data_IF_830600897221
#
_entry.id   IF_830600897221
#
_cell.length_a   1.000
_cell.length_b   1.000
_cell.length_c   1.000
_cell.angle_alpha   90.00
_cell.angle_beta   90.00
_cell.angle_gamma   90.00
#
_symmetry.space_group_name_H-M   'P 1'
#
loop_
_entity.id
_entity.type
_entity.pdbx_description
1 polymer ?
#
# COMPACT_ATOMS: atom_id res chain seq x y z
N UNK A 1 1.81 12.27 5.31
CA UNK A 1 1.94 13.51 5.38
C UNK A 1 3.05 14.70 4.91
N UNK A 2 3.85 14.31 5.42
CA UNK A 2 5.16 15.01 5.25
C UNK A 2 5.59 15.55 3.71
N UNK A 3 5.24 14.60 2.59
CA UNK A 3 6.00 15.27 0.98
C UNK A 3 4.34 16.38 0.80
N UNK A 4 3.26 15.70 1.46
CA UNK A 4 1.91 16.80 1.14
C UNK A 4 2.43 18.42 1.38
N UNK A 5 2.74 18.39 3.41
CA UNK A 5 2.97 19.68 3.74
C UNK A 5 4.10 20.48 3.27
N UNK A 6 4.76 19.75 3.14
CA UNK A 6 6.06 20.60 2.05
C UNK A 6 5.76 20.81 0.85
N UNK A 7 4.91 20.10 0.42
CA UNK A 7 4.55 20.79 -1.30
C UNK A 7 3.22 21.66 -1.11
N UNK A 8 2.77 22.02 -0.08
CA UNK A 8 1.68 23.14 0.41
C UNK A 8 0.81 22.30 -0.67
N UNK A 9 0.18 21.09 -0.32
CA UNK A 9 -1.11 20.06 -0.47
C UNK A 9 -1.44 20.31 0.95
N UNK A 10 -3.10 20.99 0.52
CA UNK A 10 -4.28 20.72 1.17
C UNK A 10 -4.53 18.87 1.50
N UNK A 11 -4.54 18.48 2.56
CA UNK A 11 -5.07 17.31 2.77
C UNK A 11 -5.83 16.93 3.95
N UNK A 12 -6.79 16.09 4.23
CA UNK A 12 -7.54 16.20 5.17
C UNK A 12 -6.84 14.37 5.42
N UNK A 13 -7.25 14.09 6.95
CA UNK A 13 -6.73 12.77 7.65
C UNK A 13 -8.34 12.37 7.58
N UNK A 14 -8.54 11.24 7.45
CA UNK A 14 -9.71 10.00 8.08
C UNK A 14 -9.23 9.13 8.10
N UNK A 15 -9.89 8.34 9.19
CA UNK A 15 -10.09 7.05 9.71
C UNK A 15 -10.86 5.85 9.01
N UNK A 16 -10.92 4.66 9.51
CA UNK A 16 -11.63 3.89 9.51
C UNK A 16 -13.23 3.75 9.12
N UNK A 17 -13.44 4.83 10.59
CA UNK A 17 -14.53 5.31 10.74
C UNK A 17 -15.30 6.36 9.71
N UNK A 18 -14.69 7.16 8.79
CA UNK A 18 -14.82 8.12 8.29
C UNK A 18 -15.05 7.35 6.82
N UNK A 19 -13.92 6.20 6.77
CA UNK A 19 -14.14 5.37 5.14
C UNK A 19 -15.61 4.63 5.05
N UNK A 20 -16.16 4.12 6.53
CA UNK A 20 -17.21 3.62 6.86
C UNK A 20 -18.65 4.29 6.51
N UNK A 21 -18.48 5.28 7.10
CA UNK A 21 -19.23 6.65 6.53
C UNK A 21 -19.88 7.06 5.42
N UNK A 22 -19.06 6.54 4.69
CA UNK A 22 -19.02 6.79 2.89
C UNK A 22 -18.20 8.32 2.44
N UNK A 23 -17.34 8.65 3.68
CA UNK A 23 -17.12 10.45 3.49
C UNK A 23 -15.41 10.02 2.02
N UNK A 24 -15.18 9.09 1.51
CA UNK A 24 -14.18 9.24 0.28
C UNK A 24 -15.40 9.73 -0.83
N UNK A 25 -16.23 9.73 -1.24
CA UNK A 25 -17.04 10.11 -1.98
C UNK A 25 -16.70 12.17 -2.37
N UNK A 26 -16.67 12.70 -1.00
CA UNK A 26 -15.79 14.08 -1.09
C UNK A 26 -14.50 14.11 -1.58
N UNK A 27 -13.64 13.25 -1.24
CA UNK A 27 -12.36 13.26 -2.04
C UNK A 27 -11.99 13.22 -2.82
N UNK A 28 -11.36 13.25 -3.93
CA UNK A 28 -10.70 13.09 -5.62
C UNK A 28 -9.45 12.02 -5.73
N UNK A 29 -8.88 11.95 -4.41
CA UNK A 29 -7.51 11.02 -4.19
C UNK A 29 -7.50 10.76 -2.48
N UNK A 30 -7.15 8.95 -2.89
CA UNK A 30 -6.89 8.91 -1.01
C UNK A 30 -5.67 8.15 -1.20
N UNK A 31 -4.91 8.66 -0.34
CA UNK A 31 -3.51 8.00 0.00
C UNK A 31 -3.32 7.11 1.29
N UNK A 32 -3.01 5.75 0.98
CA UNK A 32 -2.51 5.36 1.66
C UNK A 32 -0.75 4.90 2.50
N UNK A 33 -0.60 5.15 3.61
CA UNK A 33 0.74 5.30 3.46
C UNK A 33 1.44 3.67 4.28
N UNK A 34 0.73 3.17 5.44
CA UNK A 34 1.73 2.11 6.07
C UNK A 34 0.20 1.48 6.67
N UNK A 35 -0.76 0.64 6.33
CA UNK A 35 -1.87 0.24 7.04
C UNK A 35 -1.91 -0.94 6.56
N UNK A 36 -2.47 -1.99 7.61
CA UNK A 36 -2.95 -3.24 7.57
C UNK A 36 -3.96 -3.71 7.57
N UNK A 37 -4.64 -4.27 5.94
CA UNK A 37 -5.82 -4.60 6.27
C UNK A 37 -5.89 -6.13 6.62
N UNK A 38 -5.14 -6.44 6.88
CA UNK A 38 -5.45 -8.57 7.69
C UNK A 38 -5.89 -8.52 8.49
N UNK A 39 -5.64 -7.34 9.87
CA UNK A 39 -6.31 -7.09 10.94
C UNK A 39 -5.75 -7.95 12.05
N UNK A 40 -3.87 -8.08 11.58
CA UNK A 40 -2.89 -8.74 11.97
C UNK A 40 -1.72 -7.67 12.81
N UNK A 41 -2.13 -6.36 12.70
CA UNK A 41 -1.42 -5.23 13.26
C UNK A 41 -0.08 -5.25 12.99
N UNK A 42 0.30 -5.45 11.77
CA UNK A 42 1.32 -5.40 10.82
C UNK A 42 2.25 -6.18 10.83
N UNK A 43 1.96 -6.64 11.98
CA UNK A 43 2.83 -8.29 12.22
C UNK A 43 3.87 -7.70 13.21
N UNK A 44 3.71 -6.75 13.56
CA UNK A 44 4.70 -6.83 14.86
C UNK A 44 4.56 -7.54 15.95
N UNK A 45 3.45 -8.52 16.37
CA UNK A 45 3.03 -9.34 17.92
C UNK A 45 4.27 -9.72 17.93
N UNK A 46 5.45 -11.09 16.98
CA UNK A 46 6.64 -11.50 17.81
C UNK A 46 7.70 -10.34 17.94
N UNK A 47 7.86 -9.39 17.55
CA UNK A 47 8.71 -8.24 18.51
C UNK A 47 8.42 -7.45 19.20
N UNK A 48 7.06 -7.35 19.48
CA UNK A 48 6.41 -5.98 20.45
C UNK A 48 5.17 -6.52 21.02
N UNK A 49 4.79 -7.29 20.87
CA UNK A 49 3.62 -7.86 22.03
C UNK A 49 4.04 -7.14 22.91
N UNK A 50 5.03 -7.25 24.11
CA UNK A 50 4.89 -6.36 25.29
C UNK A 50 5.16 -4.76 25.69
N UNK A 51 5.48 -4.60 24.35
CA UNK A 51 5.67 -2.76 24.46
C UNK A 51 4.49 -2.28 24.51
N UNK A 52 4.46 -1.20 25.16
CA UNK A 52 3.36 -0.69 25.86
C UNK A 52 2.31 0.19 24.60
N UNK A 53 3.22 0.75 23.60
CA UNK A 53 2.65 1.55 22.29
C UNK A 53 1.79 0.39 21.16
N UNK A 54 2.45 -1.11 21.19
CA UNK A 54 2.34 -1.86 20.30
C UNK A 54 0.56 -2.33 21.54
N UNK A 55 0.48 -2.58 22.98
CA UNK A 55 -0.08 -3.16 23.52
C UNK A 55 -1.77 -1.70 23.55
N UNK A 56 -1.35 -0.63 23.55
CA UNK A 56 -2.33 0.48 23.05
C UNK A 56 -2.61 0.85 21.34
N UNK A 57 -1.81 0.15 21.15
CA UNK A 57 -2.67 0.49 19.68
C UNK A 57 -3.57 -0.61 19.39
N UNK A 58 -3.27 -2.08 19.39
CA UNK A 58 -3.99 -3.32 19.85
C UNK A 58 -5.38 -2.97 20.03
N UNK A 59 -5.27 -2.47 21.84
CA UNK A 59 -6.61 -1.82 22.41
C UNK A 59 -7.50 -1.20 21.83
N UNK A 60 -6.90 -0.08 20.85
CA UNK A 60 -7.27 1.16 20.29
C UNK A 60 -7.95 0.24 19.23
N UNK A 61 -7.38 -0.37 18.33
CA UNK A 61 -8.62 -0.65 17.12
C UNK A 61 -9.31 -1.81 17.32
N UNK A 62 -9.38 -2.50 18.24
CA UNK A 62 -10.40 -3.69 18.73
C UNK A 62 -11.67 -2.67 19.39
N UNK A 63 -11.32 -2.04 20.07
CA UNK A 63 -12.32 -0.68 20.62
C UNK A 63 -13.07 -0.39 19.65
N UNK A 64 -12.16 0.14 18.77
CA UNK A 64 -12.91 0.58 17.25
C UNK A 64 -14.10 -0.53 16.46
N UNK A 65 -12.93 -1.55 16.11
CA UNK A 65 -14.32 -2.65 15.91
C UNK A 65 -15.57 -2.77 16.67
N UNK A 66 -15.28 -2.71 17.75
CA UNK A 66 -16.27 -2.91 18.38
C UNK A 66 -17.61 -1.76 18.74
N UNK A 67 -17.13 -0.89 18.88
CA UNK A 67 -18.18 0.38 18.58
C UNK A 67 -18.48 0.58 17.11
N UNK A 68 -18.05 0.00 16.33
CA UNK A 68 -18.51 -0.12 14.91
C UNK A 68 -19.19 -1.01 14.48
N UNK A 69 -19.59 -2.23 15.52
CA UNK A 69 -20.25 -3.37 15.79
C UNK A 69 -19.49 -4.92 14.85
N UNK A 70 -18.31 -4.61 14.83
CA UNK A 70 -17.61 -6.26 14.30
C UNK A 70 -16.96 -6.83 15.11
N UNK A 71 -17.24 -8.41 15.15
CA UNK A 71 -16.83 -9.41 15.87
C UNK A 71 -14.84 -9.28 16.13
N UNK A 72 -14.22 -9.21 15.11
CA UNK A 72 -12.78 -8.76 14.70
C UNK A 72 -12.27 -7.53 14.10
N UNK A 73 -11.19 -7.10 14.25
CA UNK A 73 -10.45 -5.98 13.27
C UNK A 73 -10.08 -6.65 12.19
N UNK A 74 -9.80 -7.48 11.94
CA UNK A 74 -9.97 -8.32 10.80
C UNK A 74 -11.41 -7.95 9.70
N UNK A 75 -12.02 -8.55 10.41
CA UNK A 75 -13.36 -8.26 9.86
C UNK A 75 -13.76 -6.46 9.71
N UNK A 76 -13.69 -5.63 10.41
CA UNK A 76 -13.24 -4.33 9.91
C UNK A 76 -12.62 -3.68 8.47
N UNK A 77 -11.62 -4.06 8.81
CA UNK A 77 -10.51 -4.01 7.96
C UNK A 77 -10.94 -4.69 6.16
N UNK A 78 -11.55 -5.34 5.96
CA UNK A 78 -11.69 -6.16 5.50
C UNK A 78 -12.85 -5.29 4.82
N UNK A 79 -14.23 -4.53 5.68
CA UNK A 79 -14.86 -3.93 4.81
C UNK A 79 -14.37 -2.58 4.89
N UNK A 80 -13.22 -2.15 5.35
CA UNK A 80 -12.62 -1.03 4.83
C UNK A 80 -12.02 -0.90 3.84
N UNK A 81 -11.46 -1.89 3.39
CA UNK A 81 -10.41 -2.69 2.07
C UNK A 81 -11.48 -2.48 0.89
N UNK A 82 -12.54 -3.07 1.06
CA UNK A 82 -14.10 -3.61 0.27
C UNK A 82 -14.42 -2.10 -0.07
N UNK A 83 -15.14 -0.87 0.80
CA UNK A 83 -15.28 0.33 0.66
C UNK A 83 -14.12 1.24 -0.48
N UNK A 84 -12.94 1.10 -0.12
CA UNK A 84 -11.66 1.83 -0.77
C UNK A 84 -12.11 1.10 -1.84
N UNK A 85 -12.33 -0.16 -2.36
CA UNK A 85 -12.04 -0.65 -3.63
C UNK A 85 -13.68 -0.42 -4.82
N UNK A 86 -14.83 0.16 -3.95
CA UNK A 86 -15.89 0.54 -4.57
C UNK A 86 -15.54 1.81 -4.71
N UNK A 87 -15.13 2.79 -4.38
CA UNK A 87 -14.58 4.43 -4.50
C UNK A 87 -13.54 4.26 -5.52
N UNK A 88 -12.74 3.32 -6.09
CA UNK A 88 -11.81 3.73 -6.63
C UNK A 88 -12.95 2.82 -7.90
N UNK A 89 -13.84 2.15 -8.07
CA UNK A 89 -14.23 1.33 -8.94
C UNK A 89 -15.24 2.77 -9.89
N UNK A 90 -15.78 3.36 -8.57
CA UNK A 90 -16.42 4.55 -9.21
C UNK A 90 -16.26 5.54 -9.79
N UNK A 91 -14.75 5.64 -9.80
CA UNK A 91 -13.89 6.92 -10.49
C UNK A 91 -12.46 7.17 -9.39
N UNK A 92 -12.55 7.25 -8.31
CA UNK A 92 -11.88 6.98 -7.50
C UNK A 92 -9.90 6.87 -7.98
N UNK A 93 -8.95 8.08 -7.18
CA UNK A 93 -8.09 7.57 -7.42
C UNK A 93 -7.18 6.61 -6.19
N UNK A 94 -6.97 5.71 -5.75
CA UNK A 94 -6.33 4.95 -4.88
C UNK A 94 -4.24 5.18 -4.95
N UNK A 95 -4.15 5.80 -4.00
CA UNK A 95 -2.18 5.55 -4.05
C UNK A 95 -1.99 5.03 -2.94
N UNK A 96 -1.47 4.05 -3.25
CA UNK A 96 -0.61 2.91 -1.48
C UNK A 96 0.91 3.21 -1.74
N UNK A 97 1.32 2.79 -0.57
CA UNK A 97 2.46 2.64 -0.06
C UNK A 97 3.09 1.45 0.74
N UNK A 98 4.08 0.49 0.60
CA UNK A 98 4.59 -0.53 1.65
C UNK A 98 3.50 -1.41 1.75
N UNK A 99 2.91 -1.71 3.18
CA UNK A 99 2.04 -2.64 3.90
C UNK A 99 0.60 -2.04 3.46
N UNK A 100 0.30 -1.29 2.94
CA UNK A 100 -1.26 -0.62 2.76
C UNK A 100 -1.45 -1.27 1.08
N UNK A 101 -0.20 -1.47 0.49
CA UNK A 101 -0.44 -2.14 -0.84
C UNK A 101 -0.72 -3.95 -0.88
N UNK A 102 -0.14 -4.85 -0.49
CA UNK A 102 -0.36 -6.16 -0.60
C UNK A 102 -1.40 -6.31 0.52
N UNK A 103 -1.33 -6.16 1.95
CA UNK A 103 -1.92 -5.76 2.62
C UNK A 103 -3.69 -6.08 2.40
N UNK A 104 -4.06 -4.79 1.71
CA UNK A 104 -5.30 -4.40 0.58
C UNK A 104 -5.93 -5.13 0.22
N UNK A 105 -5.28 -6.12 -1.13
CA UNK A 105 -5.16 -7.04 -1.57
C UNK A 105 -5.33 -8.25 -1.25
N UNK A 106 -4.87 -8.61 0.03
CA UNK A 106 -4.97 -9.75 0.91
C UNK A 106 -6.37 -9.73 1.71
N UNK A 107 -6.47 -8.49 1.79
CA UNK A 107 -8.04 -8.38 2.40
C UNK A 107 -8.77 -8.79 1.67
N UNK A 108 -9.23 -8.16 0.23
CA UNK A 108 -9.99 -8.18 -0.45
C UNK A 108 -10.02 -9.62 -1.44
N UNK A 109 -8.82 -10.50 -1.22
CA UNK A 109 -9.30 -11.72 -1.74
C UNK A 109 -10.00 -12.65 -0.62
N UNK A 110 -9.51 -12.46 0.43
CA UNK A 110 -10.00 -13.07 2.06
C UNK A 110 -11.19 -12.57 2.40
N UNK A 111 -12.51 -11.52 1.31
CA UNK A 111 -13.41 -11.05 2.10
C UNK A 111 -14.15 -12.41 2.52
N UNK A 112 -14.71 -12.49 3.23
CA UNK A 112 -15.69 -13.88 4.05
C UNK A 112 -14.64 -15.10 4.78
N UNK A 113 -13.37 -14.89 4.41
CA UNK A 113 -12.76 -15.33 4.70
C UNK A 113 -11.53 -15.46 6.00
N UNK A 114 -11.77 -15.90 7.17
CA UNK A 114 -10.53 -15.48 8.52
C UNK A 114 -9.42 -15.97 8.11
N UNK A 115 -8.39 -15.21 8.18
CA UNK A 115 -7.10 -15.22 7.95
C UNK A 115 -6.05 -14.44 9.20
N UNK A 116 -6.66 -14.53 10.13
CA UNK A 116 -6.56 -13.84 11.55
C UNK A 116 -5.87 -15.12 12.53
N UNK A 117 -4.60 -15.03 13.01
CA UNK A 117 -4.46 -16.05 13.83
C UNK A 117 -4.64 -15.90 15.33
N UNK A 118 -4.95 -16.78 15.52
CA UNK A 118 -5.71 -16.84 17.65
C UNK A 118 -5.03 -15.50 18.17
N UNK A 119 -3.73 -15.19 17.95
CA UNK A 119 -2.81 -14.33 18.50
C UNK A 119 -3.33 -13.18 18.39
N UNK A 120 -4.06 -12.65 17.34
CA UNK A 120 -4.84 -11.47 16.73
C UNK A 120 -5.58 -11.24 17.46
N UNK A 121 -7.20 -12.35 17.20
CA UNK A 121 -8.56 -11.77 17.30
C UNK A 121 -8.67 -12.96 18.45
N UNK A 122 -7.97 -13.95 18.99
CA UNK A 122 -8.56 -15.03 19.89
C UNK A 122 -9.28 -16.06 19.53
N UNK A 123 -9.49 -16.55 18.61
CA UNK A 123 -9.82 -17.84 17.74
C UNK A 123 -8.99 -17.69 16.70
N UNK A 124 -8.96 -19.50 15.68
CA UNK A 124 -7.84 -19.64 15.17
C UNK A 124 -8.43 -19.35 13.62
N UNK A 125 -6.92 -18.98 12.97
CA UNK A 125 -7.85 -18.30 11.21
C UNK A 125 -8.46 -19.65 10.82
N UNK A 126 -9.12 -19.88 9.62
CA UNK A 126 -10.21 -20.83 9.07
C UNK A 126 -8.60 -21.72 8.28
N UNK A 127 -8.52 -23.02 8.52
CA UNK A 127 -7.90 -24.02 8.10
C UNK A 127 -7.74 -24.19 6.97
N UNK A 128 -8.45 -23.65 5.87
CA UNK A 128 -9.01 -23.71 4.63
C UNK A 128 -8.69 -22.47 3.77
N UNK A 129 -8.25 -21.16 4.68
CA UNK A 129 -8.64 -19.96 4.27
C UNK A 129 -7.45 -19.88 2.64
N UNK A 130 -6.11 -20.92 2.81
CA UNK A 130 -5.53 -20.71 1.34
C UNK A 130 -6.16 -20.48 0.13
N UNK A 131 -7.23 -21.77 0.05
CA UNK A 131 -8.19 -22.23 -0.73
C UNK A 131 -8.97 -21.81 -1.00
N UNK A 132 -9.48 -20.53 -0.30
CA UNK A 132 -10.87 -20.03 -0.30
C UNK A 132 -10.43 -18.39 -0.88
N UNK A 133 -9.49 -18.05 -0.53
CA UNK A 133 -8.72 -16.93 -1.52
C UNK A 133 -9.27 -16.72 -2.81
N UNK A 134 -9.99 -15.62 -3.30
CA UNK A 134 -10.70 -15.58 -4.44
C UNK A 134 -9.94 -14.18 -5.23
N UNK A 135 -8.88 -14.83 -6.16
CA UNK A 135 -7.67 -13.28 -6.53
C UNK A 135 -8.70 -12.29 -7.44
N UNK A 136 -10.02 -12.78 -8.03
CA UNK A 136 -10.52 -11.73 -8.68
C UNK A 136 -10.75 -10.75 -8.15
N UNK A 137 -10.99 -10.77 -6.97
CA UNK A 137 -11.41 -9.56 -6.49
C UNK A 137 -10.13 -8.81 -6.31
N UNK A 138 -8.87 -9.13 -6.39
CA UNK A 138 -8.06 -8.38 -5.76
C UNK A 138 -7.81 -7.10 -6.90
N UNK A 139 -6.92 -6.15 -7.13
CA UNK A 139 -6.55 -4.88 -8.03
C UNK A 139 -5.79 -5.50 -8.38
N UNK A 140 -4.19 -5.69 -7.83
CA UNK A 140 -3.11 -5.82 -8.20
C UNK A 140 -2.52 -7.34 -8.02
N UNK A 141 -2.81 -7.90 -7.39
CA UNK A 141 -1.96 -9.02 -7.13
C UNK A 141 -2.84 -10.72 -7.50
N UNK A 142 -2.05 -11.41 -7.51
CA UNK A 142 -2.97 -13.13 -7.78
C UNK A 142 -1.97 -14.19 -7.73
N UNK A 143 -2.20 -15.08 -7.57
CA UNK A 143 -1.72 -16.77 -6.97
C UNK A 143 -0.77 -16.33 -6.06
N UNK A 144 -0.72 -15.78 -5.10
CA UNK A 144 -0.22 -15.59 -3.79
C UNK A 144 -0.53 -15.99 -2.53
N UNK A 145 1.05 -16.94 -1.89
CA UNK A 145 0.26 -17.43 -0.52
C UNK A 145 0.28 -16.22 0.69
N UNK A 146 -0.84 -17.12 1.38
CA UNK A 146 -0.86 -15.70 2.59
C UNK A 146 0.01 -17.11 3.89
N UNK A 147 0.76 -16.19 4.91
CA UNK A 147 1.82 -16.55 5.85
C UNK A 147 0.73 -16.56 7.20
N UNK A 148 0.33 -17.31 7.71
CA UNK A 148 -0.74 -16.99 8.80
C UNK A 148 0.38 -17.34 10.08
N UNK A 149 1.55 -17.93 10.15
CA UNK A 149 2.28 -17.58 11.56
C UNK A 149 3.05 -16.25 11.80
N UNK A 150 2.57 -16.11 13.08
CA UNK A 150 2.54 -14.60 13.78
C UNK A 150 3.68 -14.00 13.87
N UNK A 151 5.16 -15.11 13.80
CA UNK A 151 6.53 -15.10 13.85
C UNK A 151 7.16 -14.65 12.27
N UNK A 152 5.85 -14.92 11.41
CA UNK A 152 6.89 -14.20 9.89
C UNK A 152 6.44 -13.09 9.93
N UNK A 153 7.84 -11.74 9.33
CA UNK A 153 7.23 -10.67 9.24
C UNK A 153 6.31 -10.27 7.97
N UNK A 154 6.15 -10.90 6.77
CA UNK A 154 5.92 -11.18 5.71
C UNK A 154 4.18 -11.29 5.67
N UNK A 155 2.76 -10.71 5.32
CA UNK A 155 1.91 -11.22 4.75
C UNK A 155 1.65 -12.45 4.18
N UNK A 156 2.21 -12.30 3.36
CA UNK A 156 2.11 -13.15 2.17
C UNK A 156 3.09 -13.68 1.22
N UNK A 157 3.40 -14.20 0.41
CA UNK A 157 4.46 -13.67 -0.74
C UNK A 157 4.42 -13.25 -1.92
N UNK A 158 3.87 -12.42 -1.55
CA UNK A 158 3.44 -10.96 -2.53
C UNK A 158 4.76 -10.25 -2.31
N UNK A 159 5.11 -9.92 -1.18
CA UNK A 159 6.52 -9.26 -0.43
C UNK A 159 7.42 -10.05 -0.67
N UNK A 160 8.86 -9.38 -0.99
CA UNK A 160 9.99 -10.19 -1.13
C UNK A 160 10.26 -10.37 0.15
N UNK A 161 11.10 -11.51 0.66
CA UNK A 161 11.20 -11.86 2.11
C UNK A 161 12.20 -11.17 2.81
N UNK A 162 12.13 -10.32 3.76
CA UNK A 162 13.71 -9.30 4.35
C UNK A 162 14.72 -9.90 4.53
N UNK A 163 15.09 -11.57 4.42
CA UNK A 163 16.28 -11.77 4.40
C UNK A 163 16.66 -11.45 2.78
N UNK A 164 15.72 -11.59 1.94
CA UNK A 164 16.69 -11.38 0.52
C UNK A 164 16.63 -10.15 0.55
N UNK A 165 15.85 -8.71 0.79
CA UNK A 165 15.84 -7.20 0.81
C UNK A 165 16.99 -6.62 1.57
N UNK A 166 17.87 -7.69 2.11
CA UNK A 166 18.90 -7.01 3.03
C UNK A 166 20.02 -6.46 1.96
N UNK A 167 19.57 -6.01 0.89
CA UNK A 167 20.40 -5.50 0.53
C UNK A 167 21.10 -4.06 0.54
N UNK A 168 22.11 -4.27 0.32
CA UNK A 168 23.38 -2.80 0.60
C UNK A 168 22.70 -1.77 0.17
N UNK A 169 21.87 -0.99 0.57
CA UNK A 169 21.67 0.16 0.28
C UNK A 169 22.13 0.88 -0.78
N UNK A 170 23.43 0.94 -0.89
CA UNK A 170 23.79 1.45 -2.23
C UNK A 170 23.70 0.66 -3.53
N UNK A 171 22.96 -0.63 -3.55
CA UNK A 171 22.80 -1.22 -4.62
C UNK A 171 21.28 -1.32 -4.45
N UNK A 172 20.21 -1.06 -3.79
CA UNK A 172 19.11 -0.93 -4.07
C UNK A 172 18.44 0.05 -4.71
N UNK A 173 18.29 0.00 -6.42
CA UNK A 173 17.59 0.74 -7.14
C UNK A 173 16.87 -0.07 -7.82
N UNK A 174 15.72 0.51 -8.70
CA UNK A 174 15.03 -0.04 -9.54
C UNK A 174 14.65 1.19 -10.91
N UNK A 175 14.68 0.76 -12.02
CA UNK A 175 14.43 1.36 -13.43
C UNK A 175 13.08 1.48 -13.49
N UNK A 176 12.76 3.19 -13.67
CA UNK A 176 11.17 3.58 -14.35
C UNK A 176 11.60 2.88 -16.07
N UNK A 177 9.67 2.48 -15.79
CA UNK A 177 9.78 1.99 -17.62
C UNK A 177 10.15 3.37 -18.31
N UNK A 178 10.57 2.82 -19.98
CA UNK A 178 11.19 3.68 -20.10
C UNK A 178 9.84 4.61 -21.32
N UNK A 179 9.67 5.97 -21.01
CA UNK A 179 8.60 6.79 -21.08
C UNK A 179 8.72 7.63 -22.79
N UNK A 180 7.33 7.81 -23.05
CA UNK A 180 7.76 8.37 -24.27
C UNK A 180 5.90 8.96 -24.26
N UNK A 181 6.25 10.33 -24.26
CA UNK A 181 5.01 11.40 -23.89
C UNK A 181 4.08 10.87 -25.12
N UNK A 182 4.25 10.67 -25.91
CA UNK A 182 3.83 9.98 -27.26
C UNK A 182 2.73 8.57 -26.86
N UNK A 183 2.97 7.70 -26.29
CA UNK A 183 2.91 6.60 -26.17
C UNK A 183 3.04 5.98 -24.56
N UNK A 184 3.35 7.05 -23.46
CA UNK A 184 2.74 6.42 -22.41
C UNK A 184 1.48 6.22 -21.76
N UNK A 185 1.39 4.74 -21.37
CA UNK A 185 -0.50 4.39 -20.96
C UNK A 185 -0.53 5.13 -19.32
N UNK A 186 0.35 5.61 -18.98
CA UNK A 186 0.34 6.65 -18.07
C UNK A 186 0.34 7.99 -17.89
N UNK A 187 0.07 8.60 -18.35
CA UNK A 187 0.62 9.81 -19.02
C UNK A 187 0.90 10.85 -17.75
N UNK A 188 2.41 10.98 -17.59
CA UNK A 188 2.38 12.39 -16.38
C UNK A 188 3.00 11.87 -15.48
N UNK A 189 2.86 10.34 -14.55
CA UNK A 189 3.37 10.11 -13.86
C UNK A 189 4.59 9.89 -13.16
N UNK A 190 5.84 9.71 -14.55
CA UNK A 190 6.98 9.41 -14.97
C UNK A 190 7.79 10.76 -15.18
N UNK A 191 7.04 11.68 -15.88
CA UNK A 191 7.57 12.82 -16.95
C UNK A 191 8.31 13.98 -16.06
N UNK A 192 7.95 13.68 -15.02
CA UNK A 192 8.83 15.05 -13.97
C UNK A 192 9.91 14.99 -13.15
N UNK A 193 10.62 13.59 -13.52
CA UNK A 193 11.40 13.27 -12.59
C UNK A 193 12.45 13.53 -13.35
N UNK A 194 12.84 13.24 -14.86
CA UNK A 194 14.54 13.10 -15.31
C UNK A 194 15.30 12.18 -15.01
N UNK A 195 14.89 11.04 -14.16
CA UNK A 195 15.56 10.12 -14.01
C UNK A 195 15.32 8.74 -14.55
N UNK A 196 16.02 7.42 -14.84
CA UNK A 196 15.31 6.20 -15.30
C UNK A 196 15.80 5.68 -14.00
N UNK A 197 16.73 5.92 -13.08
CA UNK A 197 16.65 4.72 -11.85
C UNK A 197 16.37 5.80 -10.58
N UNK A 198 15.90 5.30 -10.11
CA UNK A 198 15.67 5.44 -8.29
C UNK A 198 16.23 5.07 -7.29
N UNK A 199 16.61 5.30 -6.31
CA UNK A 199 16.76 4.23 -5.18
C UNK A 199 15.24 3.89 -4.60
N UNK A 200 15.55 2.82 -3.99
CA UNK A 200 14.37 1.62 -3.64
C UNK A 200 14.28 2.15 -2.05
N UNK A 201 12.36 2.48 -1.99
CA UNK A 201 12.16 2.77 -0.94
C UNK A 201 12.01 1.45 0.44
N UNK A 202 12.30 2.16 1.62
CA UNK A 202 12.33 1.40 2.57
C UNK A 202 11.06 1.72 3.23
N UNK A 203 10.88 0.23 4.38
CA UNK A 203 9.64 0.06 4.41
C UNK A 203 9.08 -1.32 4.85
N UNK A 204 7.89 -1.98 5.61
CA UNK A 204 7.75 -3.20 5.52
C UNK A 204 7.83 -4.17 4.27
N UNK A 205 7.02 -3.30 3.23
CA UNK A 205 7.19 -4.05 1.95
C UNK A 205 7.12 -3.39 0.77
N UNK A 206 8.67 -4.13 0.92
CA UNK A 206 9.96 -2.90 -0.21
C UNK A 206 10.16 -3.57 -1.66
N UNK A 207 9.47 -4.47 -2.05
CA UNK A 207 9.43 -4.90 -3.23
C UNK A 207 7.91 -6.08 -3.80
N UNK A 208 8.01 -6.38 -4.75
CA UNK A 208 6.74 -7.50 -5.02
C UNK A 208 7.19 -8.07 -5.87
N UNK A 209 6.61 -9.75 -5.56
CA UNK A 209 7.10 -10.36 -6.64
C UNK A 209 6.50 -10.67 -7.75
N UNK A 210 7.36 -10.70 -9.05
CA UNK A 210 6.96 -10.17 -10.29
C UNK A 210 6.19 -11.27 -11.04
N UNK A 211 6.12 -12.37 -10.62
CA UNK A 211 4.55 -13.30 -10.93
C UNK A 211 3.42 -13.64 -10.25
N UNK A 212 3.65 -12.47 -9.17
CA UNK A 212 2.36 -12.20 -8.59
C UNK A 212 1.51 -10.98 -8.91
N UNK A 213 1.96 -10.19 -9.95
CA UNK A 213 1.39 -9.29 -10.46
C UNK A 213 0.65 -9.65 -11.83
N UNK A 214 -0.86 -9.15 -11.61
CA UNK A 214 -1.99 -9.79 -12.36
C UNK A 214 -1.60 -8.75 -13.98
N UNK A 215 -1.68 -9.82 -14.92
CA UNK A 215 -1.28 -9.33 -16.90
C UNK A 215 -1.98 -7.92 -16.85
N UNK A 216 -3.02 -7.92 -16.06
CA UNK A 216 -4.12 -6.59 -16.63
C UNK A 216 -3.19 -5.21 -15.89
N UNK A 217 -1.89 -4.98 -15.02
CA UNK A 217 -0.92 -4.55 -14.28
C UNK A 217 0.09 -3.86 -14.99
N UNK A 218 0.04 -2.21 -15.08
CA UNK A 218 1.34 -1.74 -16.03
C UNK A 218 2.61 -1.75 -14.99
N UNK A 219 3.67 -2.18 -15.10
CA UNK A 219 4.74 -2.59 -14.33
C UNK A 219 5.63 -0.83 -14.66
N UNK A 220 5.31 0.34 -13.84
CA UNK A 220 6.09 1.24 -13.82
C UNK A 220 7.88 1.23 -13.63
N UNK A 221 8.16 0.57 -12.45
CA UNK A 221 9.85 0.20 -11.89
C UNK A 221 9.62 -1.08 -11.87
N UNK A 222 10.79 -1.30 -11.84
CA UNK A 222 11.20 -2.81 -11.34
C UNK A 222 13.02 -3.20 -11.05
N UNK A 223 13.47 -3.79 -10.32
CA UNK A 223 14.89 -3.68 -10.17
C UNK A 223 15.26 -4.62 -11.19
N UNK A 224 16.44 -4.31 -11.64
CA UNK A 224 16.76 -4.96 -12.98
C UNK A 224 17.72 -6.32 -12.67
N UNK A 225 17.63 -7.22 -12.76
CA UNK A 225 18.29 -8.78 -12.74
C UNK A 225 17.92 -9.27 -11.28
N UNK A 226 16.10 -8.62 -11.18
CA UNK A 226 15.77 -9.64 -9.81
C UNK A 226 14.25 -9.45 -10.76
N UNK A 227 13.72 -10.22 -10.28
CA UNK A 227 11.93 -10.62 -10.30
C UNK A 227 11.44 -9.91 -9.37
N UNK A 228 12.17 -8.73 -9.36
CA UNK A 228 11.06 -7.61 -8.48
C UNK A 228 10.61 -6.40 -8.96
N UNK A 229 9.31 -5.57 -8.36
CA UNK A 229 8.44 -4.74 -9.18
C UNK A 229 8.24 -4.10 -8.01
N UNK A 230 8.88 -2.60 -8.06
CA UNK A 230 8.72 -1.92 -6.68
C UNK A 230 7.44 -0.43 -7.31
N UNK A 231 7.08 -0.20 -8.23
CA UNK A 231 6.37 0.55 -8.58
C UNK A 231 4.93 0.05 -9.92
N UNK A 232 3.85 -0.01 -9.36
CA UNK A 232 2.72 -0.66 -10.37
C UNK A 232 1.66 0.32 -10.51
N UNK A 233 0.90 0.32 -11.65
CA UNK A 233 -0.30 1.35 -11.90
C UNK A 233 -1.74 0.05 -12.54
N UNK A 234 -2.53 0.87 -12.22
CA UNK A 234 -3.77 0.03 -12.91
C UNK A 234 -5.30 0.37 -12.60
N UNK A 235 -6.17 0.15 -13.27
CA UNK A 235 -6.92 0.42 -13.62
C UNK A 235 -8.69 -0.38 -13.13
N UNK A 236 -9.12 0.00 -12.45
CA UNK A 236 -10.39 -0.70 -11.93
C UNK A 236 -11.76 0.17 -12.13
N UNK A 237 -13.04 -0.80 -12.71
CA UNK A 237 -13.98 0.48 -12.79
C UNK A 237 -13.74 1.65 -13.98
N UNK A 238 -14.35 3.12 -13.30
CA UNK A 238 -14.20 3.75 -14.04
C UNK A 238 -12.73 4.85 -12.77
N UNK A 239 -12.20 3.98 -12.14
CA UNK A 239 -10.66 5.09 -11.48
C UNK A 239 -9.57 3.68 -11.74
N UNK A 240 -8.37 4.31 -10.89
CA UNK A 240 -7.27 3.62 -11.17
C UNK A 240 -6.75 3.63 -9.85
N UNK A 241 -5.59 3.01 -9.87
CA UNK A 241 -4.79 3.05 -8.41
C UNK A 241 -3.03 2.60 -9.13
N UNK A 242 -2.17 2.97 -7.66
CA UNK A 242 -0.86 2.76 -7.85
C UNK A 242 -0.54 2.59 -6.80
N UNK A 243 0.17 1.46 -6.68
CA UNK A 243 1.11 0.44 -6.04
C UNK A 243 2.51 1.09 -5.85
N UNK A 244 3.38 1.24 -4.55
CA UNK A 244 4.33 1.56 -4.38
C UNK A 244 4.97 1.15 -3.09
N UNK A 245 6.32 0.25 -3.58
CA UNK A 245 6.64 -0.54 -2.49
C UNK A 245 7.56 0.08 -1.78
N UNK A 246 7.81 -0.18 -0.31
CA UNK A 246 8.02 0.76 0.83
C UNK A 246 7.57 2.17 0.77
N UNK A 247 7.66 3.23 1.55
CA UNK A 247 7.39 4.68 1.25
C UNK A 247 8.52 5.31 1.70
N UNK A 248 9.39 5.44 1.81
CA UNK A 248 10.76 6.17 2.71
C UNK A 248 11.82 6.16 1.84
N UNK A 249 11.57 7.34 0.59
CA UNK A 249 12.98 7.03 -0.47
C UNK A 249 14.28 7.61 0.26
N UNK A 250 14.51 8.28 0.95
CA UNK A 250 15.56 9.04 1.48
C UNK A 250 16.10 8.59 3.02
N UNK A 251 15.26 7.86 3.90
CA UNK A 251 15.93 7.44 5.01
C UNK A 251 15.27 5.46 5.31
N UNK A 252 16.56 4.93 5.15
CA UNK A 252 16.66 3.24 5.00
C UNK A 252 16.96 3.14 6.35
N UNK A 253 17.02 3.78 7.42
CA UNK A 253 17.31 3.53 9.10
C UNK A 253 16.56 3.62 9.77
N UNK A 254 15.28 4.91 9.23
CA UNK A 254 14.03 5.12 9.96
C UNK A 254 13.41 3.53 11.24
N UNK A 255 13.57 4.15 12.29
CA UNK A 255 13.02 3.12 13.27
C UNK A 255 11.62 3.89 13.60
N UNK A 256 10.80 3.09 14.60
CA UNK A 256 9.67 3.08 15.29
C UNK A 256 10.00 4.61 16.31
N UNK A 257 9.53 5.87 16.32
CA UNK A 257 10.18 7.01 17.35
C UNK A 257 11.01 7.90 16.37
N UNK A 258 12.10 7.61 15.16
CA UNK A 258 12.80 8.40 14.68
C UNK A 258 12.10 9.66 14.11
N UNK A 259 12.46 10.72 14.41
CA UNK A 259 12.16 11.84 13.53
C UNK A 259 11.57 11.75 12.03
N UNK A 260 11.12 12.35 11.78
CA UNK A 260 10.42 12.38 10.16
C UNK A 260 11.91 13.00 8.97
N UNK A 261 11.68 12.28 8.35
CA UNK A 261 13.19 12.91 6.81
C UNK A 261 13.14 14.39 6.79
N UNK A 262 13.80 15.07 7.07
CA UNK A 262 14.44 16.58 6.93
C UNK A 262 14.08 16.44 5.43
N UNK A 263 12.95 17.26 4.56
CA UNK A 263 12.96 17.37 3.19
C UNK A 263 13.79 18.34 2.50
N UNK A 264 13.96 19.51 3.92
CA UNK A 264 14.81 20.43 2.89
C UNK A 264 16.38 19.52 2.45
N UNK A 265 16.66 18.69 2.99
CA UNK A 265 17.80 17.93 2.68
C UNK A 265 17.73 17.19 1.48
N UNK A 266 16.62 16.97 0.87
CA UNK A 266 16.69 16.19 0.18
C UNK A 266 15.64 17.09 -1.27
N UNK A 267 15.98 18.44 -2.01
CA UNK A 267 15.17 18.55 -2.82
C UNK A 267 14.95 18.23 -3.81
N UNK A 268 16.04 17.33 -4.20
CA UNK A 268 16.55 16.91 -5.70
C UNK A 268 15.87 15.05 -5.87
N UNK A 269 15.18 14.86 -4.46
CA UNK A 269 14.75 13.61 -4.51
C UNK A 269 13.54 13.37 -5.55
N UNK A 270 14.47 12.07 -6.09
CA UNK A 270 13.59 11.10 -7.43
C UNK A 270 12.53 10.75 -6.58
N UNK A 271 12.70 9.98 -5.73
CA UNK A 271 11.92 9.06 -4.76
C UNK A 271 10.82 10.15 -4.37
N UNK A 272 10.79 11.23 -3.57
CA UNK A 272 9.51 11.71 -3.32
C UNK A 272 8.90 12.88 -4.44
N UNK A 273 9.83 12.93 -5.76
CA UNK A 273 9.43 13.58 -6.53
C UNK A 273 8.13 12.62 -7.65
N UNK A 274 8.42 11.33 -7.45
CA UNK A 274 7.12 9.89 -7.58
C UNK A 274 6.31 10.50 -6.93
N UNK A 275 6.09 10.25 -5.34
CA UNK A 275 4.99 10.25 -4.60
C UNK A 275 4.56 11.61 -4.91
N UNK A 276 5.17 12.95 -5.62
CA UNK A 276 4.08 13.85 -5.87
C UNK A 276 3.36 13.78 -7.19
N UNK A 277 4.16 13.10 -8.01
CA UNK A 277 3.28 12.99 -9.14
C UNK A 277 2.30 12.32 -9.09
N UNK A 278 1.93 11.32 -8.23
CA UNK A 278 1.07 10.69 -7.98
C UNK A 278 -0.30 11.17 -7.42
N UNK A 279 -0.01 12.75 -6.54
CA UNK A 279 -0.56 13.97 -6.24
C UNK A 279 -1.08 14.40 -7.37
N UNK A 280 -0.59 15.11 -8.08
CA UNK A 280 -0.32 16.15 -8.77
C UNK A 280 -1.45 15.91 -10.74
N UNK A 281 -1.02 14.56 -10.70
CA UNK A 281 -1.53 14.27 -12.65
C UNK A 281 -2.74 13.50 -12.00
N UNK A 282 -3.48 12.57 -11.23
CA UNK A 282 -5.05 12.21 -11.19
C UNK A 282 -5.68 13.51 -11.53
N UNK A 283 -5.29 14.56 -10.69
CA UNK A 283 -6.51 15.72 -10.27
C UNK A 283 -6.59 16.25 -12.34
N UNK A 284 -5.98 16.44 -12.63
CA UNK A 284 -5.39 17.03 -14.20
C UNK A 284 -6.20 15.96 -15.35
N UNK A 285 -6.42 14.75 -14.80
CA UNK A 285 -7.67 13.79 -16.09
C UNK A 285 -9.02 14.66 -15.53
N UNK A 286 -9.28 15.12 -14.75
CA UNK A 286 -10.56 14.90 -13.65
C UNK A 286 -11.38 16.69 -14.55
N UNK A 287 -10.50 17.41 -14.63
CA UNK A 287 -10.88 19.00 -15.43
C UNK A 287 -10.62 18.60 -16.66
N UNK A 288 -9.93 17.87 -17.54
CA UNK A 288 -10.70 17.91 -18.91
C UNK A 288 -11.74 17.16 -19.26
N UNK A 289 -12.44 15.98 -18.23
CA UNK A 289 -13.61 15.75 -18.77
C UNK A 289 -14.69 16.58 -18.02
N UNK A 290 -14.85 18.02 -17.34
CA UNK A 290 -15.77 18.84 -17.19
C UNK A 290 -16.00 20.34 -18.01
N UNK A 291 -14.46 20.02 -19.53
CA UNK A 291 -14.85 20.64 -20.05
C UNK A 291 -15.69 20.42 -21.06
N UNK A 292 -15.88 18.75 -21.80
CA UNK A 292 -16.99 18.66 -22.93
C UNK A 292 -18.25 18.36 -22.28
#
# INVERSE_FOLDING_TARGET
>A
PLALTYAEVEYDKIWDVEVLEGKLDEYDWLHLHHEDFTGQFGKFWANYRNMPWYIAQVKQMEAMAAELGYSSVSEQKKDVAHTIKEYVGEGGFLFAMCSGTDTFDIALAAEGVDIAPEQFDGDPADPNAQQKLDFDKTLAFENFEIKLNPAEYEHANIDVPVSINRVDQSLDFFTLFDFSAKWDPVPTMLTQNHVSSVRGFYGQTTAFQKDKVKSSVVILGESPGREQVKYIHGNYGNGTFTFYAGHDPEDYTHRVNDPPTDLELHPNSPGYRLILNNILFPRLKKRRKKRD
#
